data_IF_483426271598
#
_entry.id   IF_483426271598
#
_cell.length_a   1.000
_cell.length_b   1.000
_cell.length_c   1.000
_cell.angle_alpha   90.00
_cell.angle_beta   90.00
_cell.angle_gamma   90.00
#
_symmetry.space_group_name_H-M   'P 1'
#
loop_
_entity.id
_entity.type
_entity.pdbx_description
1 polymer ?
#
# COMPACT_ATOMS: atom_id res chain seq x y z
N UNK A 1 54.99 -7.23 -10.90
CA UNK A 1 54.52 -5.80 -9.55
C UNK A 1 52.99 -6.21 -9.82
N UNK A 2 51.90 -6.48 -7.92
CA UNK A 2 50.40 -6.75 -8.45
C UNK A 2 50.28 -4.75 -8.76
N UNK A 3 49.50 -5.24 -9.68
CA UNK A 3 48.73 -3.26 -9.61
C UNK A 3 47.66 -3.63 -8.58
N UNK A 4 48.09 -2.60 -7.35
CA UNK A 4 47.14 -2.46 -6.39
C UNK A 4 46.24 -1.81 -7.24
N UNK A 5 45.00 -2.59 -7.50
CA UNK A 5 43.51 -1.90 -8.03
C UNK A 5 43.03 -0.66 -7.08
N UNK A 6 42.69 0.52 -7.38
CA UNK A 6 42.10 1.53 -6.98
C UNK A 6 41.06 1.62 -5.57
N UNK A 7 41.17 1.72 -4.52
CA UNK A 7 39.98 1.63 -4.17
C UNK A 7 38.75 1.87 -4.50
N UNK A 8 37.77 1.05 -4.81
CA UNK A 8 36.47 1.80 -5.26
C UNK A 8 36.45 2.66 -4.25
N UNK A 9 35.53 4.20 -5.14
CA UNK A 9 35.61 5.38 -4.35
C UNK A 9 33.95 4.84 -3.58
N UNK A 10 34.10 4.72 -2.02
CA UNK A 10 33.22 4.64 -1.40
C UNK A 10 31.92 6.16 -1.72
N UNK A 11 30.96 5.57 -2.27
CA UNK A 11 29.73 6.14 -1.98
C UNK A 11 29.05 5.96 -1.26
N UNK A 12 28.01 7.03 -0.33
CA UNK A 12 26.95 6.99 1.00
C UNK A 12 25.98 6.37 0.40
N UNK A 13 25.14 5.71 0.46
CA UNK A 13 24.09 5.00 0.59
C UNK A 13 22.53 5.84 0.22
N UNK A 14 22.94 7.20 1.02
CA UNK A 14 21.72 8.41 0.58
C UNK A 14 22.82 9.09 -0.49
N UNK A 15 23.64 8.85 -1.76
CA UNK A 15 23.76 8.99 -3.29
C UNK A 15 23.66 8.13 -3.79
N UNK A 16 23.68 7.01 -3.36
CA UNK A 16 24.25 5.55 -4.12
C UNK A 16 22.17 5.27 -4.79
N UNK A 17 21.09 5.49 -3.34
CA UNK A 17 20.13 5.07 -3.61
C UNK A 17 19.29 6.74 -3.73
N UNK A 18 19.60 7.95 -3.52
CA UNK A 18 19.17 9.24 -3.98
C UNK A 18 17.28 8.70 -4.81
N UNK A 19 16.86 8.84 -4.24
CA UNK A 19 14.87 8.81 -5.29
C UNK A 19 14.63 7.48 -5.31
N UNK A 20 15.44 6.53 -5.50
CA UNK A 20 15.08 4.97 -5.30
C UNK A 20 13.98 4.73 -4.20
N UNK A 21 13.09 4.19 -4.32
CA UNK A 21 11.57 3.68 -3.45
C UNK A 21 11.25 2.64 -4.28
N UNK A 22 10.85 1.65 -3.38
CA UNK A 22 10.14 0.23 -3.37
C UNK A 22 8.79 0.52 -3.08
N UNK A 23 8.13 0.43 -4.10
CA UNK A 23 6.40 0.32 -4.25
C UNK A 23 5.90 -1.08 -3.90
N UNK A 24 5.25 -1.17 -3.07
CA UNK A 24 4.08 -2.19 -2.47
C UNK A 24 2.68 -1.76 -2.63
N UNK A 25 1.82 -2.81 -3.25
CA UNK A 25 0.20 -2.77 -2.97
C UNK A 25 -0.37 -3.52 -2.05
N UNK A 26 -1.14 -3.60 -1.20
CA UNK A 26 -2.12 -3.96 -0.19
C UNK A 26 -2.93 -3.77 0.38
N UNK A 27 -3.22 -4.26 1.66
CA UNK A 27 -4.70 -3.73 2.23
C UNK A 27 -4.24 -3.85 3.47
N UNK A 28 -5.40 -3.06 4.09
CA UNK A 28 -5.57 -3.49 5.69
C UNK A 28 -7.53 -3.97 5.80
N UNK A 29 -7.59 -4.82 6.65
CA UNK A 29 -8.91 -4.51 7.43
C UNK A 29 -9.47 -4.03 8.85
N UNK A 30 -10.10 -2.49 8.34
CA UNK A 30 -10.63 -1.68 9.63
C UNK A 30 -12.23 -2.73 9.87
N UNK A 31 -12.36 -3.27 11.45
CA UNK A 31 -12.82 -3.42 11.90
C UNK A 31 -14.52 -1.86 11.97
N UNK A 32 -15.52 -2.25 11.60
CA UNK A 32 -16.42 -1.09 12.23
C UNK A 32 -17.47 -2.20 13.29
N UNK A 33 -17.22 -1.99 14.06
CA UNK A 33 -18.42 -2.53 15.19
C UNK A 33 -19.74 -1.90 15.15
N UNK A 34 -19.62 -1.04 14.65
CA UNK A 34 -21.70 0.02 14.99
C UNK A 34 -22.03 -0.15 13.62
N UNK A 35 -22.37 -1.08 12.71
CA UNK A 35 -22.76 -1.46 11.78
C UNK A 35 -23.49 -2.30 11.65
N UNK A 36 -24.66 -2.23 11.75
CA UNK A 36 -25.70 -4.03 11.35
C UNK A 36 -25.22 -4.24 9.63
N UNK A 37 -25.20 -3.62 9.13
CA UNK A 37 -24.73 -4.46 7.71
C UNK A 37 -23.10 -4.77 7.65
N UNK A 38 -22.95 -4.20 8.13
CA UNK A 38 -20.62 -4.55 7.78
C UNK A 38 -19.81 -4.62 8.83
N UNK A 39 -19.07 -5.79 8.94
CA UNK A 39 -18.48 -5.89 9.67
C UNK A 39 -17.36 -5.65 10.13
N UNK A 40 -16.54 -5.00 8.72
CA UNK A 40 -14.62 -4.91 8.23
C UNK A 40 -15.45 -4.16 6.81
N UNK A 41 -14.41 -3.25 6.95
CA UNK A 41 -13.69 -2.42 5.29
C UNK A 41 -13.01 -3.12 4.86
N UNK A 42 -12.49 -3.53 3.53
CA UNK A 42 -11.20 -3.59 2.90
C UNK A 42 -10.41 -2.10 2.59
N UNK A 43 -9.49 -1.29 2.87
CA UNK A 43 -9.37 -0.54 2.58
C UNK A 43 -7.85 -0.58 1.99
N UNK A 44 -7.39 -0.49 0.87
CA UNK A 44 -6.51 -0.31 -0.60
C UNK A 44 -5.56 0.38 0.11
N UNK A 45 -3.87 -0.06 0.15
CA UNK A 45 -2.87 1.19 0.37
C UNK A 45 -1.65 0.84 -0.60
N UNK A 46 -0.98 1.86 -0.79
CA UNK A 46 0.24 1.75 -1.20
C UNK A 46 1.46 2.04 -0.01
N UNK A 47 2.45 1.29 -0.17
CA UNK A 47 3.63 0.64 0.81
C UNK A 47 4.88 1.45 -0.03
N UNK A 48 5.68 2.57 0.66
CA UNK A 48 6.49 3.40 -0.08
C UNK A 48 7.75 2.22 1.01
N UNK A 49 9.10 1.82 0.32
CA UNK A 49 10.01 1.53 1.08
C UNK A 49 11.54 2.68 0.60
N UNK A 50 11.42 3.70 1.07
CA UNK A 50 12.68 4.51 0.75
C UNK A 50 14.30 3.72 0.75
N UNK A 51 15.08 3.91 -0.17
CA UNK A 51 16.25 2.73 -0.46
C UNK A 51 17.38 3.35 0.58
N UNK A 52 17.30 4.94 0.35
CA UNK A 52 18.31 5.88 0.68
C UNK A 52 18.53 5.66 2.60
N UNK A 53 17.55 5.66 3.40
CA UNK A 53 17.32 6.07 4.87
C UNK A 53 16.85 4.80 5.53
N UNK A 54 16.05 3.60 4.84
CA UNK A 54 15.40 2.68 5.30
C UNK A 54 13.84 3.14 6.04
N UNK A 55 13.20 3.91 5.77
CA UNK A 55 12.18 4.55 6.07
C UNK A 55 11.24 3.92 5.09
N UNK A 56 9.84 3.92 5.71
CA UNK A 56 8.76 3.59 5.36
C UNK A 56 7.48 4.94 5.36
N UNK A 57 6.38 4.52 4.46
CA UNK A 57 5.42 5.20 4.46
C UNK A 57 4.16 4.67 3.91
N UNK A 58 3.27 5.07 4.25
CA UNK A 58 1.92 4.22 4.12
C UNK A 58 1.10 4.98 3.34
N UNK A 59 0.50 4.82 2.05
CA UNK A 59 -0.86 5.92 1.79
C UNK A 59 -1.54 4.97 1.22
N UNK A 60 -2.93 6.07 1.45
CA UNK A 60 -4.57 5.87 1.07
C UNK A 60 -4.66 6.53 0.07
N UNK A 61 -5.18 5.63 -1.87
CA UNK A 61 -5.87 6.59 -2.32
C UNK A 61 -7.00 7.30 -1.55
N UNK A 62 -7.18 8.16 -2.54
CA UNK A 62 -8.25 9.40 -2.26
C UNK A 62 -9.28 8.40 -3.06
N UNK A 63 -10.65 7.63 -2.14
CA UNK A 63 -11.78 7.37 -3.10
C UNK A 63 -12.82 8.24 -3.10
N UNK A 64 -13.18 8.20 -4.26
CA UNK A 64 -14.67 9.46 -4.26
C UNK A 64 -15.57 8.76 -3.50
N UNK A 65 -16.33 10.12 -2.91
CA UNK A 65 -17.91 9.34 -1.96
C UNK A 65 -17.51 8.17 -0.75
N UNK A 66 -16.48 8.86 -0.53
CA UNK A 66 -15.86 7.59 0.98
C UNK A 66 -16.23 8.10 2.03
N UNK A 67 -16.30 9.64 2.34
CA UNK A 67 -16.90 9.67 3.54
C UNK A 67 -15.60 9.63 4.95
N UNK A 68 -14.22 9.09 4.32
CA UNK A 68 -13.45 9.09 5.57
C UNK A 68 -12.02 9.86 4.94
N UNK A 69 -11.33 10.38 5.80
CA UNK A 69 -9.88 11.09 5.89
C UNK A 69 -8.80 10.07 4.95
N UNK A 70 -8.61 10.10 4.06
CA UNK A 70 -7.75 9.81 3.07
C UNK A 70 -6.26 10.17 2.42
N UNK A 71 -5.17 9.76 2.16
CA UNK A 71 -3.95 10.26 2.06
C UNK A 71 -3.14 9.41 2.83
N UNK A 72 -2.27 10.31 3.46
CA UNK A 72 -0.85 9.84 3.90
C UNK A 72 -1.58 8.96 5.57
N UNK A 73 -1.69 7.80 5.48
CA UNK A 73 -2.54 6.76 6.46
C UNK A 73 -1.13 7.07 7.64
N UNK A 74 0.56 6.53 7.33
CA UNK A 74 1.23 6.73 8.05
C UNK A 74 2.64 7.56 7.66
N UNK A 75 2.56 8.72 8.39
CA UNK A 75 3.61 9.47 7.86
C UNK A 75 5.09 8.98 7.68
N UNK A 76 6.18 9.12 6.70
CA UNK A 76 7.33 8.44 6.27
C UNK A 76 8.37 8.85 7.48
N UNK A 77 8.58 7.40 8.31
CA UNK A 77 10.08 7.28 9.28
C UNK A 77 10.37 5.53 9.12
N UNK A 78 11.17 5.18 10.10
CA UNK A 78 11.29 4.02 9.95
C UNK A 78 10.04 3.44 11.10
N UNK A 79 9.96 2.48 10.75
CA UNK A 79 8.85 1.32 11.40
C UNK A 79 9.31 0.48 12.19
N UNK A 80 8.82 0.43 13.63
CA UNK A 80 9.60 -0.40 14.58
C UNK A 80 9.05 -1.64 14.30
N UNK A 81 10.09 -3.05 14.03
CA UNK A 81 9.60 -4.11 14.08
C UNK A 81 8.97 -5.07 15.32
N UNK A 82 9.94 -4.64 16.27
CA UNK A 82 9.18 -4.94 17.88
C UNK A 82 9.38 -4.06 18.60
N UNK A 83 9.68 -4.34 19.81
CA UNK A 83 10.35 -3.69 20.78
C UNK A 83 10.86 -3.55 21.84
N UNK A 84 12.37 -4.35 20.54
CA UNK A 84 13.66 -4.01 20.91
C UNK A 84 14.38 -2.88 20.47
N UNK A 85 13.83 -2.28 19.49
CA UNK A 85 14.28 -1.17 18.47
C UNK A 85 14.50 -1.56 17.35
N UNK A 86 14.44 -2.61 16.66
CA UNK A 86 14.84 -3.04 15.45
C UNK A 86 13.78 -2.74 14.48
N UNK A 87 14.31 -2.14 13.34
CA UNK A 87 13.12 -1.46 12.72
C UNK A 87 13.21 -2.14 10.85
N UNK A 88 12.00 -2.15 9.96
CA UNK A 88 11.65 -3.15 8.79
C UNK A 88 12.72 -2.53 7.88
N UNK A 89 12.78 -3.16 7.54
CA UNK A 89 13.82 -3.77 6.75
C UNK A 89 13.60 -4.29 5.03
N UNK A 90 13.81 -4.28 3.95
CA UNK A 90 13.52 -4.25 2.80
C UNK A 90 13.17 -5.46 2.57
N UNK A 91 14.25 -6.67 3.09
CA UNK A 91 14.21 -8.29 3.25
C UNK A 91 12.93 -8.56 4.30
N UNK A 92 12.23 -7.88 5.01
CA UNK A 92 11.00 -8.34 5.42
C UNK A 92 9.92 -8.25 4.96
N UNK A 93 9.98 -7.54 3.96
CA UNK A 93 8.57 -7.12 2.87
C UNK A 93 8.77 -8.16 1.61
N UNK A 94 7.37 -9.03 1.61
CA UNK A 94 7.34 -10.08 0.27
C UNK A 94 6.23 -9.87 0.37
N UNK A 95 5.66 -10.04 -1.15
CA UNK A 95 4.05 -10.57 -1.55
C UNK A 95 3.41 -11.82 -0.54
N UNK A 96 2.87 -11.14 -0.34
CA UNK A 96 1.18 -12.40 0.67
C UNK A 96 1.84 -12.28 1.86
N UNK A 97 3.29 -11.43 2.69
CA UNK A 97 3.39 -11.18 4.12
C UNK A 97 2.41 -10.11 4.71
N UNK A 98 2.54 -9.93 5.84
CA UNK A 98 1.57 -9.10 6.93
C UNK A 98 2.63 -7.97 7.43
N UNK A 99 2.64 -7.11 6.95
CA UNK A 99 3.10 -5.37 8.26
C UNK A 99 2.60 -5.40 8.79
N UNK A 100 3.00 -5.26 10.27
CA UNK A 100 2.09 -4.97 11.23
C UNK A 100 2.87 -3.92 11.79
N UNK A 101 2.20 -2.64 11.91
CA UNK A 101 2.72 -1.38 12.03
C UNK A 101 1.63 -0.93 13.09
N UNK A 102 1.94 -0.02 14.38
CA UNK A 102 0.80 0.84 14.91
C UNK A 102 -0.60 0.15 15.48
N UNK A 103 -0.80 -1.12 15.65
CA UNK A 103 -1.90 -1.87 15.77
C UNK A 103 -2.97 -2.05 14.56
N UNK A 104 -2.21 -2.22 13.55
CA UNK A 104 -2.59 -2.12 11.87
C UNK A 104 -1.93 -3.21 11.32
N UNK A 105 -2.70 -4.64 10.48
CA UNK A 105 -1.94 -5.36 10.03
C UNK A 105 -2.49 -5.28 8.40
N UNK A 106 -1.01 -4.90 7.63
CA UNK A 106 -1.45 -4.64 6.55
C UNK A 106 -0.80 -6.14 5.23
N UNK A 107 -1.59 -6.57 4.90
CA UNK A 107 -1.50 -7.20 3.93
C UNK A 107 -0.59 -6.81 2.71
N UNK A 108 0.81 -7.49 2.06
CA UNK A 108 1.50 -7.00 0.72
C UNK A 108 1.13 -7.90 -0.39
N UNK A 109 0.05 -7.71 -1.35
CA UNK A 109 -0.13 -8.39 -2.26
C UNK A 109 0.16 -8.63 -3.79
N UNK A 110 1.06 -7.16 -4.05
CA UNK A 110 1.96 -6.99 -5.37
C UNK A 110 2.80 -5.82 -5.07
N UNK A 111 3.33 -5.83 -6.10
CA UNK A 111 4.62 -4.13 -6.59
C UNK A 111 4.52 -3.75 -7.63
N UNK A 112 5.28 -2.91 -7.58
CA UNK A 112 5.45 -2.36 -9.16
C UNK A 112 6.51 -3.59 -9.68
N UNK A 113 6.89 -2.72 -10.94
CA UNK A 113 7.99 -3.45 -11.89
C UNK A 113 9.36 -3.29 -11.51
N UNK A 114 9.55 -2.00 -11.11
CA UNK A 114 11.01 -1.42 -10.38
C UNK A 114 11.35 -2.18 -8.87
N UNK A 115 10.60 -2.41 -8.20
CA UNK A 115 10.35 -3.11 -7.00
C UNK A 115 10.94 -4.57 -7.36
N UNK A 116 9.99 -5.31 -8.17
CA UNK A 116 10.23 -6.47 -8.16
C UNK A 116 11.98 -6.89 -9.24
N UNK A 117 12.10 -6.12 -9.64
CA UNK A 117 13.46 -6.07 -10.70
C UNK A 117 14.71 -5.89 -9.30
N UNK A 118 14.50 -5.31 -8.69
CA UNK A 118 15.42 -4.63 -7.95
C UNK A 118 15.12 -5.26 -6.46
N UNK A 119 14.43 -6.26 -5.84
CA UNK A 119 13.89 -7.57 -5.11
C UNK A 119 15.42 -8.69 -5.99
N UNK A 120 15.00 -9.25 -6.91
CA UNK A 120 15.28 -9.70 -7.49
C UNK A 120 17.17 -9.86 -7.83
N UNK A 121 16.87 -8.46 -8.12
CA UNK A 121 18.56 -7.94 -8.32
C UNK A 121 19.55 -8.11 -6.72
N UNK A 122 18.55 -8.16 -5.37
CA UNK A 122 19.18 -8.24 -4.40
C UNK A 122 19.03 -9.80 -3.87
N UNK A 123 18.98 -10.79 -4.58
CA UNK A 123 18.90 -12.10 -4.44
C UNK A 123 17.54 -12.46 -3.64
N UNK A 124 16.37 -11.57 -3.85
CA UNK A 124 15.31 -11.69 -2.67
C UNK A 124 13.84 -12.36 -4.35
N UNK A 125 13.49 -13.70 -4.22
CA UNK A 125 12.53 -14.48 -5.02
C UNK A 125 11.07 -13.32 -4.45
N UNK A 126 10.40 -12.69 -5.36
CA UNK A 126 9.48 -12.25 -5.07
C UNK A 126 8.17 -13.52 -5.70
N UNK A 127 7.07 -13.43 -4.68
CA UNK A 127 6.30 -14.26 -4.60
C UNK A 127 5.37 -14.20 -5.80
N UNK A 128 4.31 -15.13 -5.71
CA UNK A 128 2.91 -14.73 -7.03
C UNK A 128 2.12 -13.52 -6.42
N UNK A 129 1.79 -12.37 -6.81
CA UNK A 129 0.87 -11.24 -6.49
C UNK A 129 -0.74 -11.87 -6.22
N UNK A 130 -1.18 -11.44 -4.99
CA UNK A 130 -2.46 -11.96 -4.47
C UNK A 130 -3.50 -10.85 -5.03
N UNK A 131 -4.45 -11.49 -5.05
CA UNK A 131 -5.60 -10.60 -5.35
C UNK A 131 -6.21 -9.41 -3.93
N UNK A 132 -6.38 -8.39 -3.85
CA UNK A 132 -7.03 -6.91 -3.30
C UNK A 132 -8.20 -8.07 -2.93
N UNK A 133 -9.14 -8.94 -1.60
CA UNK A 133 -9.99 -8.75 -1.31
C UNK A 133 -11.61 -8.13 -1.66
N UNK A 134 -12.86 -8.56 -2.35
CA UNK A 134 -13.70 -7.24 -2.61
C UNK A 134 -14.02 -6.36 -1.00
N UNK A 135 -14.04 -5.45 -1.08
CA UNK A 135 -14.85 -4.67 0.14
C UNK A 135 -16.41 -5.51 0.43
N UNK A 136 -16.73 -5.81 1.03
CA UNK A 136 -18.42 -6.29 1.17
C UNK A 136 -19.27 -4.88 0.98
N UNK A 137 -18.65 -3.94 1.50
CA UNK A 137 -19.86 -3.15 2.20
C UNK A 137 -19.93 -2.28 0.10
N UNK A 138 -18.76 -1.94 0.15
CA UNK A 138 -18.65 -1.77 -1.58
C UNK A 138 -19.31 -2.75 -2.90
N UNK A 139 -19.71 -3.97 -2.50
CA UNK A 139 -20.38 -4.53 -3.20
C UNK A 139 -21.76 -4.74 -3.37
N UNK A 140 -21.89 -4.60 -2.11
CA UNK A 140 -23.05 -4.43 -2.28
C UNK A 140 -24.43 -2.87 -2.14
N UNK A 141 -23.59 -1.80 -2.43
CA UNK A 141 -23.41 -0.50 -2.82
C UNK A 141 -23.91 -0.81 -4.29
N UNK A 142 -23.24 -1.43 -5.01
CA UNK A 142 -22.87 -1.17 -6.27
C UNK A 142 -24.07 -1.74 -6.81
N UNK A 143 -24.60 -3.15 -6.18
CA UNK A 143 -25.69 -3.78 -6.50
C UNK A 143 -26.60 -3.70 -6.04
N UNK A 144 -26.72 -2.39 -5.28
CA UNK A 144 -28.08 -1.28 -4.99
C UNK A 144 -28.17 -0.21 -5.81
N UNK A 145 -27.17 0.10 -6.46
CA UNK A 145 -26.80 1.36 -7.69
C UNK A 145 -27.79 0.61 -8.69
N UNK A 146 -26.95 -0.56 -9.27
CA UNK A 146 -27.48 -1.08 -10.48
C UNK A 146 -28.72 -1.74 -10.27
N UNK A 147 -29.40 -1.50 -9.10
CA UNK A 147 -31.29 -1.66 -9.19
C UNK A 147 -31.78 -0.80 -9.13
N UNK A 148 -31.07 0.72 -8.97
CA UNK A 148 -31.99 1.47 -8.78
C UNK A 148 -31.60 2.26 -9.86
N UNK A 149 -32.66 2.31 -11.05
CA UNK A 149 -33.07 2.84 -12.11
C UNK A 149 -34.29 3.74 -12.01
N UNK A 150 -34.15 4.59 -11.10
CA UNK A 150 -35.24 6.08 -11.24
C UNK A 150 -35.26 7.02 -11.99
N UNK A 151 -35.99 6.52 -13.06
CA UNK A 151 -37.04 7.54 -14.48
C UNK A 151 -37.62 8.88 -13.12
N UNK A 152 -36.88 9.66 -12.48
CA UNK A 152 -37.85 10.81 -12.28
C UNK A 152 -38.68 11.57 -13.35
N UNK A 153 -39.83 11.23 -13.15
CA UNK A 153 -40.84 11.70 -14.04
C UNK A 153 -40.23 13.74 -14.51
N UNK A 154 -39.73 13.72 -15.22
CA UNK A 154 -39.76 15.83 -15.31
C UNK A 154 -41.29 15.97 -15.99
N UNK A 155 -41.72 16.23 -14.77
CA UNK A 155 -43.01 16.83 -15.24
C UNK A 155 -42.83 18.57 -15.43
N UNK A 156 -41.14 19.19 -16.03
CA UNK A 156 -41.00 20.08 -15.54
C UNK A 156 -40.91 20.66 -16.67
N UNK A 157 -40.57 20.09 -17.48
CA UNK A 157 -40.50 20.47 -19.25
C UNK A 157 -41.67 20.29 -20.29
N UNK A 158 -42.35 21.27 -20.23
CA UNK A 158 -44.07 21.91 -20.73
C UNK A 158 -43.67 22.87 -21.40
N UNK A 159 -42.12 23.00 -22.09
CA UNK A 159 -42.42 24.01 -23.36
C UNK A 159 -42.30 23.63 -24.52
N UNK A 160 -43.53 23.08 -25.23
CA UNK A 160 -43.85 23.11 -26.71
C UNK A 160 -43.77 24.60 -27.41
#
# INVERSE_FOLDING_TARGET
KPVVGVPDKFVPATLAFDKKVLRFFGYFKQTVPESPNEFYRVRPVKIFYYLEDDSLEIFEEAQENSGIPQGKLIRRHRFPKNDQGDTYNFRDINLGQNLAVYGKVFRVCDCDAFTREWLESEGIHVKQPELIPRDPYLTKRHQAAELKTYKTKSDFDKLK
#
